data_IF_049617597384
#
_entry.id   IF_049617597384
#
_cell.length_a   1.000
_cell.length_b   1.000
_cell.length_c   1.000
_cell.angle_alpha   90.00
_cell.angle_beta   90.00
_cell.angle_gamma   90.00
#
_symmetry.space_group_name_H-M   'P 1'
#
loop_
_entity.id
_entity.type
_entity.pdbx_description
1 polymer ?
#
# COMPACT_ATOMS: atom_id res chain seq x y z
N UNK A 1 8.66 -10.26 -13.16
CA UNK A 1 7.13 -9.78 -13.27
C UNK A 1 6.90 -8.19 -13.58
N UNK A 2 5.98 -7.37 -13.92
CA UNK A 2 5.99 -6.10 -14.09
C UNK A 2 5.47 -5.00 -12.82
N UNK A 3 6.38 -4.72 -12.10
CA UNK A 3 5.18 -4.02 -11.18
C UNK A 3 5.11 -2.72 -10.69
N UNK A 4 4.85 -2.22 -11.97
CA UNK A 4 4.71 -1.38 -12.17
C UNK A 4 3.58 -0.61 -11.62
N UNK A 5 2.84 0.52 -10.27
CA UNK A 5 1.99 1.50 -10.49
C UNK A 5 2.53 2.76 -11.16
N UNK A 6 0.65 2.47 -11.76
CA UNK A 6 0.45 4.48 -12.56
C UNK A 6 -1.16 4.66 -11.74
N UNK A 7 -0.73 5.48 -10.91
CA UNK A 7 -2.01 6.14 -10.65
C UNK A 7 -2.02 7.81 -11.10
N UNK A 8 -3.20 8.55 -11.37
CA UNK A 8 -3.59 9.63 -11.41
C UNK A 8 -4.38 10.32 -9.75
N UNK A 9 -3.79 10.70 -9.34
CA UNK A 9 -3.85 11.92 -7.72
C UNK A 9 -4.58 13.32 -7.79
N UNK A 10 -5.90 13.54 -7.80
CA UNK A 10 -6.25 14.98 -7.71
C UNK A 10 -6.29 14.92 -5.74
N UNK A 11 -6.29 16.36 -6.16
CA UNK A 11 -6.28 17.04 -4.84
C UNK A 11 -8.22 18.13 -4.61
N UNK A 12 -8.52 16.86 -3.63
CA UNK A 12 -9.93 17.42 -2.76
C UNK A 12 -9.45 18.86 -2.63
N UNK A 13 -10.00 20.13 -2.38
CA UNK A 13 -9.31 21.57 -2.38
C UNK A 13 -10.28 21.61 -0.62
N UNK A 14 -11.27 21.62 -0.51
CA UNK A 14 -11.81 21.22 0.40
C UNK A 14 -12.90 20.25 1.07
N UNK A 15 -12.99 19.41 1.67
CA UNK A 15 -13.87 18.30 2.75
C UNK A 15 -15.36 18.18 2.19
N UNK A 16 -15.90 19.45 2.54
CA UNK A 16 -17.15 19.56 2.70
C UNK A 16 -17.26 18.88 0.64
N UNK A 17 -17.25 19.35 0.13
CA UNK A 17 -17.30 18.94 -1.37
C UNK A 17 -16.82 17.35 -1.96
N UNK A 18 -16.70 16.85 -0.98
CA UNK A 18 -16.48 15.24 -0.77
C UNK A 18 -17.69 14.64 -1.18
N UNK A 19 -19.00 15.28 -0.71
CA UNK A 19 -19.82 14.61 -0.88
C UNK A 19 -20.80 14.43 -2.41
N UNK A 20 -20.06 15.51 -3.03
CA UNK A 20 -20.48 16.14 -4.18
C UNK A 20 -20.16 15.26 -5.19
N UNK A 21 -18.99 15.16 -5.12
CA UNK A 21 -18.01 14.17 -5.93
C UNK A 21 -18.12 12.81 -5.98
N UNK A 22 -18.59 11.79 -4.43
CA UNK A 22 -19.22 10.55 -4.09
C UNK A 22 -20.95 10.51 -4.57
N UNK A 23 -21.69 11.55 -4.70
CA UNK A 23 -22.77 11.42 -5.00
C UNK A 23 -23.19 11.42 -6.49
N UNK A 24 -22.22 12.32 -6.82
CA UNK A 24 -21.85 12.87 -8.24
C UNK A 24 -22.73 11.70 -9.32
N UNK A 25 -23.67 12.19 -10.45
CA UNK A 25 -24.72 11.10 -11.01
C UNK A 25 -23.18 10.48 -12.09
N UNK A 26 -22.69 11.33 -12.79
CA UNK A 26 -21.69 10.68 -13.89
C UNK A 26 -20.20 10.12 -13.36
N UNK A 27 -20.03 10.49 -11.93
CA UNK A 27 -19.20 9.73 -11.14
C UNK A 27 -19.59 8.28 -10.91
N UNK A 28 -20.75 8.41 -10.54
CA UNK A 28 -21.76 7.59 -10.52
C UNK A 28 -21.92 5.99 -11.37
N UNK A 29 -22.48 6.62 -12.61
CA UNK A 29 -22.60 6.01 -13.38
C UNK A 29 -21.26 4.90 -14.05
N UNK A 30 -19.57 5.82 -13.84
CA UNK A 30 -18.82 5.12 -13.96
C UNK A 30 -18.27 3.78 -12.76
N UNK A 31 -18.96 4.00 -11.92
CA UNK A 31 -19.10 3.24 -10.57
C UNK A 31 -19.52 1.84 -11.15
N UNK A 32 -18.59 0.73 -10.26
CA UNK A 32 -19.30 -0.79 -10.33
C UNK A 32 -20.48 -0.87 -9.14
N UNK A 33 -21.53 -1.91 -9.71
CA UNK A 33 -22.47 -2.29 -8.45
C UNK A 33 -21.96 -1.94 -6.64
N UNK A 34 -20.80 -2.54 -6.59
CA UNK A 34 -20.90 -2.85 -5.57
C UNK A 34 -19.80 -1.39 -5.05
N UNK A 35 -19.60 0.22 -5.48
CA UNK A 35 -18.98 0.94 -4.89
C UNK A 35 -19.93 2.38 -4.84
N UNK A 36 -19.62 3.35 -4.23
CA UNK A 36 -18.28 3.34 -3.89
C UNK A 36 -18.49 2.74 -2.51
N UNK A 37 -17.15 2.25 -2.01
CA UNK A 37 -17.07 1.08 -0.43
C UNK A 37 -15.94 2.42 0.39
N UNK A 38 -16.18 2.21 1.23
CA UNK A 38 -15.54 2.88 2.19
C UNK A 38 -14.35 2.01 3.34
N UNK A 39 -13.34 2.36 3.65
CA UNK A 39 -12.39 1.54 4.42
C UNK A 39 -11.25 2.26 5.02
N UNK A 40 -11.28 2.08 6.15
CA UNK A 40 -10.11 2.62 7.40
C UNK A 40 -9.27 1.80 6.81
N UNK A 41 -8.04 2.65 6.53
CA UNK A 41 -6.56 2.18 6.55
C UNK A 41 -5.50 2.99 7.30
N UNK A 42 -5.10 2.29 8.20
CA UNK A 42 -3.82 3.07 8.72
C UNK A 42 -2.65 2.14 8.34
N UNK A 43 -1.50 3.09 8.10
CA UNK A 43 -0.33 2.80 7.43
C UNK A 43 0.79 3.28 8.56
N UNK A 44 1.24 2.35 8.64
CA UNK A 44 2.91 2.54 9.36
C UNK A 44 4.07 2.39 8.84
N UNK A 45 5.31 3.74 8.82
CA UNK A 45 5.99 4.04 7.46
C UNK A 45 7.18 3.16 8.45
N UNK A 46 8.46 2.69 7.94
CA UNK A 46 9.61 2.13 8.26
C UNK A 46 10.47 2.59 7.59
N UNK A 47 11.95 3.10 8.39
CA UNK A 47 13.16 3.30 8.06
C UNK A 47 13.80 2.82 9.35
N UNK A 48 15.48 3.18 9.09
CA UNK A 48 16.39 3.36 10.29
C UNK A 48 16.11 4.63 10.59
N UNK A 49 17.08 4.82 11.67
CA UNK A 49 17.05 6.20 12.56
C UNK A 49 18.54 6.95 11.58
N UNK A 50 19.13 6.34 10.66
CA UNK A 50 19.74 7.21 9.48
C UNK A 50 18.93 6.88 8.07
N UNK A 51 17.73 6.85 8.03
CA UNK A 51 16.91 6.89 6.61
C UNK A 51 17.71 6.13 5.79
N UNK A 52 17.90 4.97 5.73
CA UNK A 52 18.61 4.23 4.26
C UNK A 52 17.55 4.41 3.43
N UNK A 53 16.44 3.53 4.10
CA UNK A 53 15.61 3.70 3.04
C UNK A 53 15.43 4.79 1.95
N UNK A 54 14.93 6.52 2.96
CA UNK A 54 14.76 7.48 2.24
C UNK A 54 16.05 7.55 1.14
N UNK A 55 17.83 7.39 1.67
CA UNK A 55 18.62 7.34 1.01
C UNK A 55 18.71 6.59 -0.13
N UNK A 56 18.29 5.27 -0.29
CA UNK A 56 17.97 4.77 -1.14
C UNK A 56 17.02 5.01 -2.38
N UNK A 57 16.30 6.40 -1.31
CA UNK A 57 14.93 6.44 -2.70
C UNK A 57 13.91 5.60 -2.52
N UNK A 58 13.57 4.76 -1.37
CA UNK A 58 12.48 3.87 -1.09
C UNK A 58 11.68 4.32 0.32
N UNK A 59 10.33 3.63 -0.36
CA UNK A 59 9.83 3.48 1.13
C UNK A 59 9.07 2.35 1.74
N UNK A 60 9.24 1.73 3.09
CA UNK A 60 8.40 0.64 3.85
C UNK A 60 7.07 1.31 4.47
N UNK A 61 6.15 0.35 4.68
CA UNK A 61 4.89 0.77 4.65
C UNK A 61 4.32 -0.51 5.07
N UNK A 62 3.55 -0.72 6.28
CA UNK A 62 2.57 -1.90 6.24
C UNK A 62 1.10 -1.03 6.30
N UNK A 63 0.44 -1.48 5.75
CA UNK A 63 -0.77 -1.35 5.70
C UNK A 63 -1.94 -2.14 6.94
N UNK A 64 -2.36 -1.78 7.25
CA UNK A 64 -3.57 -2.10 7.87
C UNK A 64 -4.90 -1.79 7.21
N UNK A 65 -5.80 -2.86 7.29
CA UNK A 65 -7.33 -2.83 7.14
C UNK A 65 -7.96 -4.11 8.08
N UNK A 66 -9.43 -3.34 7.86
CA UNK A 66 -10.31 -4.63 8.85
C UNK A 66 -10.01 -6.02 8.92
N UNK A 67 -9.68 -6.49 7.48
CA UNK A 67 -9.03 -8.07 7.17
C UNK A 67 -7.91 -8.42 6.75
N UNK A 68 -7.08 -7.86 6.85
CA UNK A 68 -5.39 -7.85 6.00
C UNK A 68 -5.04 -7.15 6.37
N UNK A 69 -3.20 -7.46 6.19
CA UNK A 69 -2.43 -6.53 6.61
C UNK A 69 -1.02 -7.07 5.46
N UNK A 70 -0.60 -5.61 5.27
CA UNK A 70 0.35 -5.51 3.88
C UNK A 70 1.19 -5.46 4.20
N UNK A 71 2.74 -5.93 3.63
CA UNK A 71 3.98 -4.86 3.69
C UNK A 71 4.28 -4.11 2.29
N UNK A 72 4.49 -3.14 2.08
CA UNK A 72 4.55 -2.39 0.64
C UNK A 72 6.03 -1.80 0.53
N UNK A 73 6.86 -2.08 -0.21
CA UNK A 73 8.27 -0.91 -0.95
C UNK A 73 7.83 -0.45 -1.96
N UNK A 74 8.27 0.69 -2.14
CA UNK A 74 7.90 1.83 -3.55
C UNK A 74 9.09 2.15 -3.65
N UNK A 75 9.33 2.24 -4.83
CA UNK A 75 10.67 3.16 -5.41
C UNK A 75 10.29 4.69 -5.77
N UNK A 76 11.09 5.56 -5.86
CA UNK A 76 10.81 6.96 -5.93
C UNK A 76 9.97 7.12 -6.73
N UNK A 77 10.08 6.47 -8.32
CA UNK A 77 9.53 6.51 -9.61
C UNK A 77 9.84 8.06 -10.14
N UNK A 78 8.31 8.40 -10.84
CA UNK A 78 8.21 9.81 -11.74
C UNK A 78 6.60 10.58 -10.78
N UNK A 79 6.67 11.57 -10.79
CA UNK A 79 5.76 12.30 -10.77
C UNK A 79 5.53 13.70 -11.68
N UNK A 80 4.40 13.77 -11.79
CA UNK A 80 4.43 14.96 -12.82
C UNK A 80 2.48 15.90 -13.00
N UNK A 81 2.27 16.71 -12.16
CA UNK A 81 1.03 17.36 -12.56
C UNK A 81 -0.09 15.89 -11.68
N UNK A 82 -0.23 15.47 -10.97
CA UNK A 82 -0.90 14.63 -10.14
C UNK A 82 -0.46 13.08 -10.69
N UNK A 83 0.06 12.66 -11.70
CA UNK A 83 0.50 11.38 -12.24
C UNK A 83 1.38 10.88 -11.81
N UNK A 84 1.20 9.83 -11.19
CA UNK A 84 2.46 8.97 -10.58
C UNK A 84 2.99 7.60 -10.91
N UNK A 85 3.93 7.69 -11.51
CA UNK A 85 4.99 6.23 -12.19
C UNK A 85 6.07 5.70 -10.81
N UNK A 86 5.71 4.48 -10.53
CA UNK A 86 6.98 3.99 -9.94
C UNK A 86 6.76 2.12 -9.75
N UNK A 87 7.82 1.60 -9.11
CA UNK A 87 7.42 0.51 -9.22
C UNK A 87 7.60 0.49 -7.50
N UNK A 88 6.20 -0.82 -7.29
CA UNK A 88 5.56 -0.96 -5.89
C UNK A 88 5.80 -2.92 -5.66
N UNK A 89 5.87 -2.91 -4.77
CA UNK A 89 6.10 -4.35 -4.18
C UNK A 89 5.16 -4.65 -3.13
N UNK A 90 3.85 -5.38 -3.47
CA UNK A 90 3.05 -5.50 -1.94
C UNK A 90 2.96 -7.26 -1.59
N UNK A 91 3.31 -7.57 -0.32
CA UNK A 91 3.10 -9.16 0.24
C UNK A 91 2.33 -8.91 1.45
N UNK A 92 1.46 -9.97 1.62
CA UNK A 92 0.98 -9.98 2.81
C UNK A 92 1.93 -10.32 3.79
N UNK A 93 1.53 -9.35 5.37
CA UNK A 93 1.64 -9.74 6.35
C UNK A 93 1.11 -9.66 7.61
N UNK A 94 1.79 -10.93 8.81
CA UNK A 94 0.66 -11.21 9.65
C UNK A 94 0.94 -10.21 11.44
N UNK A 95 1.59 -9.39 10.98
CA UNK A 95 2.05 -8.38 12.33
C UNK A 95 2.07 -7.04 12.12
N UNK A 96 2.17 -6.24 12.93
CA UNK A 96 2.13 -4.26 12.48
C UNK A 96 3.42 -4.16 12.43
N UNK A 97 4.60 -4.66 12.95
CA UNK A 97 5.76 -4.90 13.17
C UNK A 97 6.54 -4.79 11.87
N UNK A 98 8.04 -3.84 11.69
CA UNK A 98 8.84 -3.84 10.80
C UNK A 98 9.54 -5.56 10.47
N UNK A 99 8.19 -5.49 8.96
CA UNK A 99 8.42 -6.91 8.42
C UNK A 99 10.15 -6.57 7.92
N UNK A 100 11.04 -8.21 8.56
CA UNK A 100 11.78 -8.82 7.83
C UNK A 100 12.38 -8.62 6.34
N UNK A 101 12.95 -7.93 5.41
CA UNK A 101 12.80 -7.87 4.01
C UNK A 101 12.99 -8.83 2.98
N UNK A 102 13.65 -9.70 3.84
CA UNK A 102 12.84 -11.48 3.45
C UNK A 102 11.84 -11.50 2.55
N UNK A 103 10.71 -11.02 2.84
CA UNK A 103 9.30 -11.58 3.48
C UNK A 103 8.82 -11.11 1.32
N UNK A 104 9.80 -10.50 0.71
CA UNK A 104 9.95 -9.54 -0.42
C UNK A 104 10.90 -10.39 -1.62
N UNK A 105 11.48 -11.22 -1.05
CA UNK A 105 12.29 -12.42 -1.58
C UNK A 105 11.68 -13.10 -2.71
N UNK A 106 10.34 -13.85 -1.43
CA UNK A 106 9.17 -14.54 -1.73
C UNK A 106 8.28 -14.27 -2.89
N UNK A 107 8.87 -13.23 -3.73
CA UNK A 107 7.69 -12.75 -4.41
C UNK A 107 8.07 -13.62 -6.10
N UNK A 108 9.82 -13.89 -5.43
CA UNK A 108 10.06 -14.80 -7.07
C UNK A 108 9.83 -16.19 -6.61
N UNK A 109 8.91 -17.04 -5.89
CA UNK A 109 9.24 -17.98 -5.44
C UNK A 109 7.51 -18.44 -5.56
N UNK A 110 6.43 -17.55 -5.41
CA UNK A 110 5.15 -17.81 -5.84
C UNK A 110 4.64 -18.45 -7.00
N UNK A 111 5.62 -17.68 -7.28
CA UNK A 111 4.96 -17.67 -9.39
C UNK A 111 5.43 -18.96 -9.85
N UNK A 112 6.42 -19.79 -8.95
CA UNK A 112 6.82 -21.29 -9.57
C UNK A 112 6.24 -22.38 -8.73
N UNK A 113 5.07 -22.07 -7.43
CA UNK A 113 4.78 -22.89 -6.67
C UNK A 113 2.93 -22.67 -6.38
N UNK A 114 2.48 -22.71 -7.67
CA UNK A 114 0.72 -22.62 -7.14
C UNK A 114 0.52 -24.35 -7.29
N UNK A 115 1.31 -24.88 -6.03
CA UNK A 115 0.26 -25.94 -5.56
C UNK A 115 0.52 -26.50 -3.94
N UNK A 116 -0.42 -26.23 -3.20
CA UNK A 116 -1.02 -26.57 -1.27
C UNK A 116 0.14 -26.23 -0.60
N UNK A 117 -0.74 -25.23 -0.12
CA UNK A 117 -1.21 -25.51 1.30
C UNK A 117 -0.12 -26.00 2.88
N UNK A 118 0.48 -24.42 3.52
CA UNK A 118 0.56 -24.88 4.63
C UNK A 118 1.56 -23.94 5.02
N UNK A 119 1.71 -23.56 6.34
CA UNK A 119 2.11 -22.05 6.96
C UNK A 119 3.25 -22.18 7.57
N UNK A 120 4.19 -21.28 6.77
CA UNK A 120 5.52 -20.62 7.14
C UNK A 120 5.48 -20.01 7.99
N UNK A 121 6.38 -20.28 9.32
CA UNK A 121 6.51 -19.62 10.84
C UNK A 121 7.85 -19.51 10.57
N UNK A 122 8.32 -17.54 10.11
CA UNK A 122 9.33 -16.94 10.54
C UNK A 122 9.19 -16.65 11.76
N UNK A 123 10.18 -16.72 12.61
CA UNK A 123 10.88 -15.90 14.08
C UNK A 123 11.81 -15.12 13.89
N UNK A 124 11.79 -14.09 13.98
CA UNK A 124 13.17 -13.13 14.08
C UNK A 124 12.69 -11.90 14.34
N UNK A 125 13.35 -11.27 15.80
CA UNK A 125 13.50 -10.33 16.83
C UNK A 125 14.01 -8.64 15.78
N UNK A 126 13.08 -8.02 15.90
CA UNK A 126 13.76 -6.29 15.33
C UNK A 126 13.07 -5.47 16.19
N UNK A 127 13.78 -4.63 16.69
CA UNK A 127 12.96 -3.77 17.44
C UNK A 127 13.41 -2.58 16.73
N UNK A 128 11.83 -1.74 16.30
CA UNK A 128 12.63 -0.41 15.06
C UNK A 128 11.34 0.46 15.98
N UNK A 129 12.13 1.43 16.65
CA UNK A 129 11.41 2.85 17.29
C UNK A 129 10.79 3.76 16.37
N UNK A 130 9.80 3.84 15.67
CA UNK A 130 9.85 5.15 14.87
C UNK A 130 8.26 5.36 14.10
N UNK A 131 7.33 5.35 15.16
CA UNK A 131 5.51 5.46 14.84
C UNK A 131 5.44 6.59 13.61
N UNK A 132 5.10 6.98 12.64
CA UNK A 132 4.60 7.60 12.24
C UNK A 132 2.94 7.23 11.80
N UNK A 133 2.13 7.67 12.16
CA UNK A 133 0.72 7.74 11.99
C UNK A 133 0.29 8.36 10.97
N UNK A 134 -0.19 7.89 9.73
CA UNK A 134 -0.83 8.95 8.56
C UNK A 134 -1.79 8.25 8.18
N UNK A 135 -3.15 8.59 8.76
CA UNK A 135 -4.52 8.29 8.62
C UNK A 135 -5.08 8.75 7.36
N UNK A 136 -5.15 7.64 6.64
CA UNK A 136 -5.65 7.95 5.24
C UNK A 136 -7.12 7.55 4.85
N UNK A 137 -8.09 8.12 4.91
CA UNK A 137 -9.47 7.96 3.71
C UNK A 137 -9.11 7.33 1.85
N UNK A 138 -9.10 6.03 1.81
CA UNK A 138 -8.34 5.89 0.49
C UNK A 138 -9.50 4.76 0.11
N UNK A 139 -9.85 5.17 -1.66
CA UNK A 139 -11.17 4.11 -2.52
C UNK A 139 -9.90 3.61 -2.91
N UNK A 140 -10.24 2.54 -3.01
CA UNK A 140 -9.67 1.80 -4.23
C UNK A 140 -10.39 0.77 -5.04
N UNK A 141 -9.67 1.34 -6.67
CA UNK A 141 -10.51 -0.06 -7.00
C UNK A 141 -9.55 -0.78 -7.91
N UNK A 142 -10.09 -2.08 -7.76
CA UNK A 142 -9.02 -3.09 -8.25
C UNK A 142 -9.67 -3.79 -9.99
N UNK A 143 -8.65 -3.12 -10.48
CA UNK A 143 -8.35 -3.96 -11.84
C UNK A 143 -8.96 -5.18 -12.04
#
# INVERSE_FOLDING_TARGET
MDHREIELKLRVEEEKFWDCYTKDPYIRSLARPSDPVQFLLDNLYFDTEYRDLWHAGLALRVRISSDRMEATVKDQGSSHDGLHIRNEWTVPVFSPEAPDPAVFEALDRVAASDTDGGPGIARGIGIARGIGIARGIGIARRL
#
